data_IF_924628956463
#
_entry.id   IF_924628956463
#
_cell.length_a   1.000
_cell.length_b   1.000
_cell.length_c   1.000
_cell.angle_alpha   90.00
_cell.angle_beta   90.00
_cell.angle_gamma   90.00
#
_symmetry.space_group_name_H-M   'P 1'
#
loop_
_entity.id
_entity.type
_entity.pdbx_description
1 polymer ?
#
# COMPACT_ATOMS: atom_id res chain seq x y z
N UNK A 1 2.66 -4.74 -7.52
CA UNK A 1 1.76 -5.17 -7.50
C UNK A 1 1.43 -4.53 -5.81
N UNK A 2 -0.23 -4.19 -5.71
CA UNK A 2 -0.66 -3.71 -4.48
C UNK A 2 -0.02 -4.72 -3.41
N UNK A 3 0.57 -4.13 -1.95
CA UNK A 3 0.93 -5.13 -1.13
C UNK A 3 0.01 -6.01 -0.59
N UNK A 4 0.10 -7.13 -0.01
CA UNK A 4 -0.87 -7.54 0.87
C UNK A 4 -0.99 -7.38 2.34
N UNK A 5 -2.23 -7.36 2.89
CA UNK A 5 -2.22 -7.21 4.06
C UNK A 5 -0.98 -7.72 5.47
N UNK A 6 -1.26 -9.42 4.91
CA UNK A 6 0.31 -9.61 5.81
C UNK A 6 1.58 -9.19 5.43
N UNK A 7 2.07 -8.62 4.22
CA UNK A 7 3.27 -7.70 4.30
C UNK A 7 3.25 -6.73 5.12
N UNK A 8 2.42 -6.06 4.81
CA UNK A 8 1.53 -4.67 5.84
C UNK A 8 1.71 -4.92 7.41
N UNK A 9 1.34 -6.20 7.67
CA UNK A 9 1.56 -6.66 9.03
C UNK A 9 3.06 -6.70 9.60
N UNK A 10 3.57 -7.35 8.56
CA UNK A 10 4.96 -8.14 8.65
C UNK A 10 5.80 -7.02 9.14
N UNK A 11 5.59 -5.81 8.04
CA UNK A 11 6.09 -4.93 8.27
C UNK A 11 6.04 -3.68 9.30
N UNK A 12 4.91 -3.73 10.24
CA UNK A 12 4.61 -2.66 11.01
C UNK A 12 4.97 -3.17 12.30
N UNK A 13 4.90 -4.90 12.29
CA UNK A 13 5.52 -5.52 13.72
C UNK A 13 7.05 -5.57 13.70
N UNK A 14 7.71 -5.36 12.62
CA UNK A 14 9.28 -5.17 12.45
C UNK A 14 9.34 -3.59 12.91
N UNK A 15 8.69 -2.49 12.66
CA UNK A 15 8.86 -1.50 12.38
C UNK A 15 8.81 -0.94 14.13
N UNK A 16 7.41 -1.62 14.33
CA UNK A 16 6.82 -0.95 16.17
C UNK A 16 7.95 -1.93 17.23
N UNK A 17 8.21 -3.55 16.72
CA UNK A 17 9.08 -4.15 17.55
C UNK A 17 7.94 -4.85 18.33
N UNK A 18 6.32 -4.38 17.98
CA UNK A 18 5.40 -5.50 18.72
C UNK A 18 5.16 -6.53 18.21
N UNK A 19 4.91 -7.19 19.66
CA UNK A 19 4.45 -9.09 19.67
C UNK A 19 3.06 -9.23 18.93
N UNK A 20 2.57 -10.01 17.87
CA UNK A 20 1.91 -10.50 17.78
C UNK A 20 0.17 -10.81 19.17
N UNK A 21 0.56 -10.69 20.10
CA UNK A 21 -0.28 -10.71 21.03
C UNK A 21 -0.54 -9.54 21.48
N UNK A 22 0.07 -8.51 21.39
CA UNK A 22 -0.29 -7.89 21.61
C UNK A 22 -0.90 -6.83 21.28
N UNK A 23 -0.42 -6.59 19.37
CA UNK A 23 -1.19 -6.04 18.58
C UNK A 23 -2.63 -6.74 18.63
N UNK A 24 -3.04 -8.30 18.66
CA UNK A 24 -4.54 -8.89 19.15
C UNK A 24 -5.16 -7.90 20.16
N UNK A 25 -4.29 -7.89 20.92
CA UNK A 25 -5.19 -7.55 22.67
C UNK A 25 -5.60 -5.97 22.82
N UNK A 26 -4.77 -5.28 22.27
CA UNK A 26 -5.17 -3.76 21.73
C UNK A 26 -6.21 -3.91 20.61
N UNK A 27 -6.25 -4.74 19.27
CA UNK A 27 -7.19 -4.55 18.08
C UNK A 27 -8.50 -5.48 18.38
N UNK A 28 -8.55 -6.14 19.86
CA UNK A 28 -9.55 -7.14 20.08
C UNK A 28 -9.87 -8.06 19.08
N UNK A 29 -8.73 -8.89 18.49
CA UNK A 29 -9.18 -9.48 17.20
C UNK A 29 -8.54 -11.24 17.67
N UNK A 30 -8.49 -12.39 17.47
CA UNK A 30 -7.98 -13.48 17.70
C UNK A 30 -6.40 -13.54 17.05
N UNK A 31 -5.76 -13.70 18.21
CA UNK A 31 -4.25 -14.23 18.03
C UNK A 31 -3.63 -15.38 17.30
N UNK A 32 -4.74 -15.89 17.43
CA UNK A 32 -4.70 -17.21 16.60
C UNK A 32 -4.90 -16.90 15.19
N UNK A 33 -5.98 -16.13 14.89
CA UNK A 33 -6.08 -15.80 13.38
C UNK A 33 -4.58 -14.74 12.75
N UNK A 34 -4.14 -14.02 13.93
CA UNK A 34 -2.83 -13.07 13.41
C UNK A 34 -1.54 -14.07 13.07
N UNK A 35 -1.07 -15.25 13.93
CA UNK A 35 -0.58 -16.17 13.59
C UNK A 35 -0.67 -16.87 12.56
N UNK A 36 -1.86 -17.34 12.43
CA UNK A 36 -2.44 -18.00 10.51
C UNK A 36 -1.82 -16.92 10.07
N UNK A 37 -2.06 -15.59 9.79
CA UNK A 37 -1.58 -14.49 9.09
C UNK A 37 -0.11 -14.24 8.27
N UNK A 38 0.57 -14.46 9.87
CA UNK A 38 1.69 -13.90 9.83
C UNK A 38 2.34 -15.13 9.10
N UNK A 39 2.35 -16.36 9.25
CA UNK A 39 2.61 -17.64 9.31
C UNK A 39 2.48 -17.72 7.15
N UNK A 40 1.52 -16.95 6.85
CA UNK A 40 1.25 -17.17 5.20
C UNK A 40 0.18 -17.98 4.85
N UNK A 41 -0.41 -18.93 6.35
CA UNK A 41 -1.50 -19.64 6.18
C UNK A 41 -2.50 -19.30 5.57
N UNK A 42 -2.71 -17.65 5.87
CA UNK A 42 -3.68 -16.35 5.04
C UNK A 42 -2.94 -15.74 4.54
N UNK A 43 -3.14 -14.59 3.48
CA UNK A 43 -2.51 -13.45 2.57
C UNK A 43 -3.62 -12.06 2.76
N UNK A 44 -4.83 -12.66 4.04
CA UNK A 44 -5.89 -11.59 4.07
C UNK A 44 -6.53 -11.63 5.52
N UNK A 45 -7.36 -11.52 5.60
CA UNK A 45 -8.20 -11.23 7.06
C UNK A 45 -9.96 -10.79 6.70
N UNK A 46 -11.17 -10.49 7.40
CA UNK A 46 -11.86 -10.34 6.93
C UNK A 46 -11.75 -8.66 7.15
N UNK A 47 -12.88 -7.30 6.19
CA UNK A 47 -12.40 -5.91 6.68
C UNK A 47 -12.38 -5.45 7.87
N UNK A 48 -13.50 -5.82 8.53
CA UNK A 48 -13.86 -5.63 10.34
C UNK A 48 -12.27 -5.46 10.88
N UNK A 49 -11.58 -6.92 10.72
CA UNK A 49 -10.39 -7.22 11.92
C UNK A 49 -9.01 -6.45 10.80
N UNK A 50 -8.98 -6.26 10.34
CA UNK A 50 -8.42 -5.63 8.83
C UNK A 50 -8.14 -4.30 9.66
N UNK A 51 -9.56 -3.11 9.58
CA UNK A 51 -9.65 -2.03 10.16
C UNK A 51 -9.15 -2.15 11.56
N UNK A 52 -9.15 -2.51 12.13
CA UNK A 52 -9.01 -2.86 13.52
C UNK A 52 -7.68 -2.66 13.96
N UNK A 53 -6.86 -3.67 13.62
CA UNK A 53 -5.33 -3.92 13.36
C UNK A 53 -4.59 -2.70 13.22
N UNK A 54 -5.22 -1.84 11.70
CA UNK A 54 -4.25 -0.67 11.21
C UNK A 54 -4.50 0.33 11.97
N UNK A 55 -5.94 0.45 12.53
CA UNK A 55 -5.93 1.65 14.03
C UNK A 55 -5.28 0.99 14.97
N UNK A 56 -5.00 -0.61 15.17
CA UNK A 56 -3.85 0.09 16.58
C UNK A 56 -2.33 0.73 16.02
N UNK A 57 -2.07 0.55 14.74
CA UNK A 57 -1.19 1.24 14.64
C UNK A 57 -1.01 2.79 13.92
N UNK A 58 -2.46 3.21 14.71
CA UNK A 58 -2.73 4.96 14.02
C UNK A 58 -2.87 5.17 12.63
N UNK A 59 -3.25 4.05 11.82
CA UNK A 59 -3.29 4.68 10.30
C UNK A 59 -4.56 4.03 9.70
N UNK A 60 -5.13 4.80 8.63
CA UNK A 60 -6.25 3.33 8.10
C UNK A 60 -5.97 2.71 7.22
N UNK A 61 -6.94 1.96 6.87
CA UNK A 61 -6.35 0.60 6.03
C UNK A 61 -5.90 0.59 4.43
N UNK A 62 -6.03 1.73 4.07
CA UNK A 62 -5.74 2.11 2.48
C UNK A 62 -4.14 2.75 2.70
N UNK A 63 -3.77 3.27 3.96
CA UNK A 63 -2.04 3.85 4.47
C UNK A 63 -1.78 2.28 4.90
N UNK A 64 -2.24 1.84 5.76
CA UNK A 64 -1.71 0.69 5.98
C UNK A 64 -1.65 -0.21 5.14
N UNK A 65 -1.65 -0.90 3.76
CA UNK A 65 -1.67 -1.26 2.46
C UNK A 65 -0.95 -0.75 1.70
N UNK A 66 -0.35 0.97 2.11
CA UNK A 66 0.23 1.59 1.13
C UNK A 66 -0.45 1.58 -0.39
N UNK A 67 -1.65 1.46 -0.18
CA UNK A 67 -2.35 2.03 -1.72
C UNK A 67 -2.63 3.68 -1.62
N UNK A 68 -1.67 4.22 -1.73
CA UNK A 68 -1.39 5.89 -2.42
C UNK A 68 -1.78 5.76 -3.94
N UNK A 69 -2.09 5.02 -4.68
CA UNK A 69 -2.89 4.63 -5.83
C UNK A 69 -3.99 5.81 -5.84
N UNK A 70 -4.92 5.61 -5.10
CA UNK A 70 -6.10 7.13 -5.19
C UNK A 70 -5.04 8.64 -4.94
N UNK A 71 -4.93 8.37 -3.87
CA UNK A 71 -4.06 10.00 -3.88
C UNK A 71 -2.99 10.35 -4.92
N UNK A 72 -2.43 8.97 -5.59
CA UNK A 72 -1.23 9.29 -6.44
C UNK A 72 -2.06 9.77 -8.00
N UNK A 73 -3.49 9.37 -7.83
CA UNK A 73 -4.14 9.44 -9.16
C UNK A 73 -4.88 10.96 -9.06
N UNK A 74 -5.22 11.48 -7.91
CA UNK A 74 -5.77 12.69 -8.02
C UNK A 74 -4.71 13.64 -7.81
N UNK A 75 -3.52 13.50 -7.82
CA UNK A 75 -2.16 14.30 -7.49
C UNK A 75 -2.34 14.50 -9.38
N UNK A 76 -1.73 13.61 -10.34
CA UNK A 76 -1.74 13.92 -11.51
C UNK A 76 -2.67 14.59 -11.98
N UNK A 77 -4.31 14.09 -11.41
CA UNK A 77 -4.97 14.58 -11.90
C UNK A 77 -5.28 16.16 -11.97
N UNK A 78 -4.91 16.54 -11.01
CA UNK A 78 -5.11 17.99 -10.12
C UNK A 78 -3.38 18.20 -11.19
N UNK A 79 -2.36 18.40 -11.57
CA UNK A 79 -1.03 18.58 -12.23
C UNK A 79 -1.99 18.50 -13.93
N UNK A 80 -2.42 17.32 -14.01
CA UNK A 80 -2.95 17.30 -15.33
C UNK A 80 -3.87 18.48 -15.94
N UNK A 81 -4.46 19.12 -14.76
CA UNK A 81 -6.21 20.19 -15.29
C UNK A 81 -5.09 21.64 -15.18
N UNK A 82 -3.86 21.67 -14.49
CA UNK A 82 -3.32 22.57 -14.74
C UNK A 82 -2.39 23.29 -15.89
N UNK A 83 -1.70 22.27 -16.30
CA UNK A 83 -0.92 22.53 -17.61
C UNK A 83 -1.67 22.64 -18.60
N UNK A 84 -1.71 23.50 -19.40
CA UNK A 84 -1.79 23.77 -20.85
C UNK A 84 -1.73 22.77 -21.81
N UNK A 85 -1.96 23.00 -22.90
CA UNK A 85 -2.24 21.84 -23.81
C UNK A 85 -0.87 21.66 -24.49
N UNK A 86 0.28 22.65 -24.67
CA UNK A 86 1.45 22.20 -25.15
C UNK A 86 2.10 21.72 -24.08
N UNK A 87 2.05 22.05 -22.58
CA UNK A 87 2.94 21.37 -22.07
C UNK A 87 2.69 20.20 -21.15
N UNK A 88 1.36 19.78 -21.52
CA UNK A 88 0.97 17.97 -21.94
C UNK A 88 1.21 17.54 -22.99
N UNK A 89 1.44 17.84 -24.35
CA UNK A 89 2.06 17.67 -25.34
C UNK A 89 3.83 17.45 -24.92
N UNK A 90 4.68 17.99 -24.28
CA UNK A 90 5.82 18.08 -23.89
C UNK A 90 5.58 16.78 -23.17
N UNK A 91 5.14 16.64 -21.83
CA UNK A 91 4.91 15.67 -20.79
C UNK A 91 5.00 14.49 -21.57
N UNK A 92 3.42 14.10 -22.74
CA UNK A 92 3.62 13.20 -23.24
C UNK A 92 4.96 12.26 -23.81
N UNK A 93 4.66 13.45 -24.77
CA UNK A 93 6.77 13.07 -25.98
C UNK A 93 7.68 12.61 -24.36
N UNK A 94 8.02 13.19 -23.43
CA UNK A 94 8.82 13.00 -22.72
C UNK A 94 8.88 11.29 -22.01
N UNK A 95 7.58 10.89 -21.62
CA UNK A 95 7.25 10.01 -20.84
C UNK A 95 7.34 8.44 -22.20
N UNK A 96 6.83 9.17 -23.82
CA UNK A 96 6.85 8.00 -24.63
C UNK A 96 8.43 7.98 -24.79
N UNK A 97 9.47 8.81 -24.65
CA UNK A 97 10.72 8.89 -24.91
C UNK A 97 11.54 7.80 -24.29
N UNK A 98 11.05 8.40 -22.76
CA UNK A 98 11.69 7.17 -21.42
C UNK A 98 11.21 5.80 -21.87
N UNK A 99 9.84 5.46 -21.65
CA UNK A 99 9.50 4.00 -22.16
C UNK A 99 10.15 3.39 -23.16
N UNK A 100 10.43 3.67 -23.92
CA UNK A 100 11.34 3.19 -24.85
C UNK A 100 12.69 2.88 -24.85
N UNK A 101 13.32 3.64 -24.05
CA UNK A 101 14.50 3.59 -23.73
C UNK A 101 15.01 2.41 -22.85
N UNK A 102 13.28 2.10 -21.82
CA UNK A 102 13.92 1.33 -20.66
C UNK A 102 13.36 -0.54 -21.02
N UNK A 103 12.60 -0.05 -22.12
CA UNK A 103 12.06 -1.05 -23.30
C UNK A 103 13.15 -1.94 -24.20
N UNK A 104 13.96 -1.36 -24.10
CA UNK A 104 15.46 -1.51 -24.81
C UNK A 104 16.52 -1.95 -24.10
N UNK A 105 16.60 -1.68 -23.02
CA UNK A 105 17.32 -2.31 -21.76
C UNK A 105 17.25 -3.44 -21.09
N UNK A 106 16.55 -4.38 -21.45
CA UNK A 106 15.99 -5.60 -20.78
C UNK A 106 16.79 -6.57 -21.57
N UNK A 107 17.84 -7.42 -20.70
CA UNK A 107 18.34 -8.44 -21.29
C UNK A 107 17.49 -9.96 -21.85
#
# INVERSE_FOLDING_TARGET
>A
MTRTFREAFQDALKATGWSINKVAAEAGVSAEQLKKLNQGRSQSTNVDDALKVAHVFGVTLDEFLGDDTAQLRAEVADLWRQLSQEERDILLAAARGRGAQDRGAKP
#
